data_IF_396190819784
#
_entry.id   IF_396190819784
#
_cell.length_a   1.000
_cell.length_b   1.000
_cell.length_c   1.000
_cell.angle_alpha   90.00
_cell.angle_beta   90.00
_cell.angle_gamma   90.00
#
_symmetry.space_group_name_H-M   'P 1'
#
loop_
_entity.id
_entity.type
_entity.pdbx_description
1 polymer ?
#
# COMPACT_ATOMS: atom_id res chain seq x y z
N UNK A 1 16.78 -20.53 -31.86
CA UNK A 1 17.21 -19.70 -30.50
C UNK A 1 15.67 -18.17 -30.35
N UNK A 2 15.03 -18.49 -30.54
CA UNK A 2 13.48 -17.38 -30.49
C UNK A 2 12.95 -17.45 -29.45
N UNK A 3 12.97 -18.58 -28.58
CA UNK A 3 11.62 -18.48 -27.42
C UNK A 3 12.12 -17.99 -26.13
N UNK A 4 13.44 -17.13 -25.75
CA UNK A 4 13.74 -16.60 -24.48
C UNK A 4 13.44 -15.28 -24.86
N UNK A 5 13.78 -14.50 -26.29
CA UNK A 5 13.54 -13.61 -26.61
C UNK A 5 12.06 -12.76 -26.42
N UNK A 6 11.19 -13.20 -26.67
CA UNK A 6 10.18 -13.33 -26.99
C UNK A 6 9.31 -13.14 -25.48
N UNK A 7 9.43 -14.01 -24.80
CA UNK A 7 9.10 -14.26 -23.17
C UNK A 7 9.62 -13.15 -22.59
N UNK A 8 10.88 -12.92 -22.83
CA UNK A 8 11.55 -11.69 -21.94
C UNK A 8 11.17 -10.23 -22.23
N UNK A 9 10.91 -9.84 -23.44
CA UNK A 9 9.75 -8.79 -23.99
C UNK A 9 8.36 -8.79 -23.55
N UNK A 10 7.25 -10.11 -23.81
CA UNK A 10 6.29 -10.26 -23.24
C UNK A 10 6.08 -10.12 -21.54
N UNK A 11 6.76 -10.45 -21.04
CA UNK A 11 7.07 -10.77 -19.55
C UNK A 11 7.45 -8.74 -19.06
N UNK A 12 8.42 -8.13 -19.41
CA UNK A 12 8.28 -6.84 -19.47
C UNK A 12 7.21 -5.90 -19.46
N UNK A 13 6.63 -6.32 -20.97
CA UNK A 13 5.86 -5.36 -21.34
C UNK A 13 4.53 -5.68 -20.08
N UNK A 14 4.18 -6.78 -19.57
CA UNK A 14 3.26 -7.06 -18.71
C UNK A 14 3.85 -6.47 -17.08
N UNK A 15 5.38 -6.43 -17.12
CA UNK A 15 5.98 -5.79 -15.94
C UNK A 15 5.45 -3.96 -15.94
N UNK A 16 5.39 -3.84 -16.87
CA UNK A 16 5.70 -2.04 -17.39
C UNK A 16 3.88 -1.88 -17.07
N UNK A 17 2.75 -3.12 -17.60
CA UNK A 17 1.54 -2.54 -17.12
C UNK A 17 1.05 -2.40 -16.15
N UNK A 18 1.94 -3.64 -15.31
CA UNK A 18 1.59 -3.97 -13.65
C UNK A 18 1.74 -2.86 -12.97
N UNK A 19 3.18 -1.97 -13.42
CA UNK A 19 3.48 -1.06 -12.85
C UNK A 19 2.86 0.34 -12.51
N UNK A 20 2.32 0.59 -14.06
CA UNK A 20 1.32 1.83 -14.32
C UNK A 20 0.26 1.72 -13.84
N UNK A 21 -0.72 0.36 -13.56
CA UNK A 21 -1.78 -0.20 -12.80
C UNK A 21 -1.50 0.24 -11.48
N UNK A 22 -0.60 0.04 -10.79
CA UNK A 22 -0.27 -0.13 -9.10
C UNK A 22 0.30 1.68 -8.73
N UNK A 23 0.36 2.10 -9.68
CA UNK A 23 0.47 3.66 -9.54
C UNK A 23 -0.46 4.33 -9.55
N UNK A 24 -1.12 4.60 -10.97
CA UNK A 24 -2.61 4.79 -10.70
C UNK A 24 -3.68 4.37 -10.06
N UNK A 25 -3.24 3.01 -9.39
CA UNK A 25 -4.05 2.96 -8.30
C UNK A 25 -4.08 3.63 -7.33
N UNK A 26 -2.78 4.13 -6.48
CA UNK A 26 -1.96 4.32 -5.53
C UNK A 26 -2.60 5.89 -5.49
N UNK A 27 -2.36 6.66 -6.66
CA UNK A 27 -2.98 7.77 -7.06
C UNK A 27 -4.24 8.36 -6.59
N UNK A 28 -5.29 7.11 -6.75
CA UNK A 28 -6.72 6.92 -6.81
C UNK A 28 -6.78 7.08 -5.24
N UNK A 29 -6.04 5.82 -4.67
CA UNK A 29 -6.41 5.71 -3.20
C UNK A 29 -5.93 6.57 -2.28
N UNK A 30 -4.57 7.63 -2.59
CA UNK A 30 -4.65 9.24 -2.28
C UNK A 30 -5.69 9.86 -1.94
N UNK A 31 -6.26 10.06 -3.48
CA UNK A 31 -7.34 11.21 -4.17
C UNK A 31 -8.45 11.08 -3.30
N UNK A 32 -8.97 9.44 -3.37
CA UNK A 32 -9.77 9.45 -2.57
C UNK A 32 -10.33 9.36 -1.11
N UNK A 33 -8.54 9.05 -0.27
CA UNK A 33 -8.61 9.35 0.92
C UNK A 33 -8.64 10.86 1.22
N UNK A 34 -7.24 11.89 0.65
CA UNK A 34 -8.08 13.25 0.61
C UNK A 34 -9.21 13.78 1.10
N UNK A 35 -10.10 13.52 -0.36
CA UNK A 35 -11.88 13.77 -0.44
C UNK A 35 -12.58 13.04 1.12
N UNK A 36 -12.04 12.28 1.26
CA UNK A 36 -12.61 11.74 2.77
C UNK A 36 -12.17 12.21 4.41
N UNK A 37 -11.31 12.83 4.07
CA UNK A 37 -10.28 13.60 5.49
C UNK A 37 -10.52 14.76 5.27
N UNK A 38 -11.77 15.37 3.92
CA UNK A 38 -12.28 16.80 4.06
C UNK A 38 -13.39 16.92 4.17
N UNK A 39 -14.19 15.65 4.44
CA UNK A 39 -15.81 15.36 4.10
C UNK A 39 -16.07 15.60 5.41
N UNK A 40 -17.44 16.71 5.53
CA UNK A 40 -17.83 17.33 7.01
C UNK A 40 -18.63 15.85 7.59
N UNK A 41 -19.66 15.23 6.96
CA UNK A 41 -19.99 14.35 7.13
C UNK A 41 -19.34 12.74 7.61
N UNK A 42 -18.09 13.01 6.94
CA UNK A 42 -17.42 11.28 7.84
C UNK A 42 -16.76 11.87 8.94
N UNK A 43 -15.64 13.08 8.82
CA UNK A 43 -14.98 13.26 9.73
C UNK A 43 -15.60 14.97 10.82
N UNK A 44 -16.54 14.81 11.04
CA UNK A 44 -17.78 15.75 11.77
C UNK A 44 -16.64 17.37 11.60
N UNK A 45 -16.44 18.18 12.47
CA UNK A 45 -16.53 19.53 12.73
C UNK A 45 -14.25 19.50 12.25
N UNK A 46 -14.09 18.32 12.48
CA UNK A 46 -12.90 18.75 12.53
C UNK A 46 -11.69 17.95 10.95
N UNK A 47 -12.59 18.62 9.88
CA UNK A 47 -12.21 18.27 8.71
C UNK A 47 -10.76 18.56 8.47
N UNK A 48 -9.90 17.94 7.52
CA UNK A 48 -8.29 18.34 7.75
C UNK A 48 -8.75 19.69 6.09
N UNK A 49 -8.17 20.33 6.70
CA UNK A 49 -7.27 21.65 5.71
C UNK A 49 -6.37 21.48 4.67
N UNK A 50 -6.13 22.10 3.60
CA UNK A 50 -5.07 21.56 2.86
C UNK A 50 -3.96 21.45 3.51
N UNK A 51 -2.80 22.29 4.50
CA UNK A 51 -1.90 22.06 5.04
C UNK A 51 -2.43 20.73 5.81
N UNK A 52 -3.08 20.48 6.61
CA UNK A 52 -2.96 19.13 7.12
C UNK A 52 -3.12 18.00 6.47
N UNK A 53 -3.94 18.14 5.14
CA UNK A 53 -3.77 17.14 4.11
C UNK A 53 -2.61 16.88 3.63
N UNK A 54 -1.54 17.81 2.93
CA UNK A 54 -0.48 17.51 2.40
C UNK A 54 0.52 17.21 3.39
N UNK A 55 0.33 17.67 4.85
CA UNK A 55 1.37 16.64 5.77
C UNK A 55 0.97 15.14 5.78
N UNK A 56 -0.21 15.10 5.69
CA UNK A 56 -0.67 13.72 5.84
C UNK A 56 -0.15 12.69 4.45
N UNK A 57 -0.24 13.27 3.58
CA UNK A 57 -0.48 12.57 2.29
C UNK A 57 1.63 12.33 2.20
N UNK A 58 2.47 13.84 2.57
CA UNK A 58 3.62 13.39 2.53
C UNK A 58 4.49 12.19 3.67
N UNK A 59 3.75 12.65 4.72
CA UNK A 59 3.74 11.26 6.11
C UNK A 59 3.26 9.79 5.21
N UNK A 60 2.50 9.83 4.47
CA UNK A 60 1.60 8.53 4.26
C UNK A 60 2.79 7.82 3.06
N UNK A 61 3.27 9.01 2.11
CA UNK A 61 4.30 7.98 1.26
C UNK A 61 5.66 7.94 1.79
N UNK A 62 6.16 8.17 2.66
CA UNK A 62 7.14 7.60 3.83
C UNK A 62 6.69 6.55 4.38
N UNK A 63 5.37 6.45 4.88
CA UNK A 63 4.95 4.96 5.65
C UNK A 63 4.98 3.60 4.58
N UNK A 64 4.54 4.00 3.54
CA UNK A 64 4.37 3.20 1.82
C UNK A 64 5.81 2.82 2.12
N UNK A 65 6.71 3.75 1.32
CA UNK A 65 7.67 2.91 1.26
C UNK A 65 8.36 2.39 2.46
N UNK A 66 8.12 2.38 3.43
CA UNK A 66 8.96 2.09 4.55
C UNK A 66 8.30 0.43 4.75
N UNK A 67 7.26 -0.03 4.58
CA UNK A 67 6.39 -0.98 4.41
C UNK A 67 6.41 -1.94 3.27
N UNK A 68 6.69 -1.13 1.99
CA UNK A 68 6.79 -2.04 1.06
C UNK A 68 7.97 -3.28 0.71
N UNK A 69 8.20 -3.48 1.74
CA UNK A 69 9.23 -4.44 2.08
C UNK A 69 8.47 -5.78 2.01
N UNK A 70 7.34 -5.41 3.08
CA UNK A 70 6.49 -6.92 3.35
C UNK A 70 6.32 -7.19 2.32
N UNK A 71 5.53 -6.72 1.16
CA UNK A 71 5.15 -7.19 -0.01
C UNK A 71 6.27 -7.58 -1.42
N UNK A 72 7.68 -7.33 -1.12
CA UNK A 72 8.59 -7.47 -1.94
C UNK A 72 8.96 -8.86 -2.12
N UNK A 73 9.72 -9.68 -2.31
CA UNK A 73 10.47 -10.74 -1.89
C UNK A 73 11.85 -10.84 -1.68
N UNK A 74 12.22 -10.64 0.02
CA UNK A 74 13.35 -11.00 -0.15
C UNK A 74 13.77 -11.14 1.43
N UNK A 75 14.43 -11.02 2.04
CA UNK A 75 14.85 -11.58 3.43
C UNK A 75 14.26 -10.59 4.96
N UNK A 76 14.09 -9.39 4.91
CA UNK A 76 13.46 -9.01 5.68
C UNK A 76 11.87 -8.55 5.28
N UNK A 77 11.01 -9.23 4.74
CA UNK A 77 9.93 -9.72 4.35
C UNK A 77 8.94 -9.81 5.13
N UNK A 78 9.65 -10.71 6.18
CA UNK A 78 8.71 -11.12 7.26
C UNK A 78 8.91 -10.38 8.46
N UNK A 79 10.06 -9.79 8.61
CA UNK A 79 10.36 -8.81 9.35
C UNK A 79 9.01 -7.47 9.22
N UNK A 80 8.91 -6.49 8.08
CA UNK A 80 8.33 -5.96 7.46
C UNK A 80 6.32 -6.33 8.04
N UNK A 81 6.25 -7.39 7.58
CA UNK A 81 4.94 -8.35 7.69
C UNK A 81 4.51 -8.24 9.53
N UNK A 82 5.11 -8.38 10.05
CA UNK A 82 4.99 -8.77 11.49
C UNK A 82 5.02 -7.19 12.58
N UNK A 83 6.29 -6.53 11.66
CA UNK A 83 6.31 -4.85 12.45
C UNK A 83 4.77 -4.39 12.09
N UNK A 84 4.29 -4.65 10.27
CA UNK A 84 3.05 -4.13 10.49
C UNK A 84 1.70 -4.10 11.36
N UNK A 85 2.01 -5.64 11.09
CA UNK A 85 1.01 -6.24 12.60
C UNK A 85 0.89 -6.01 13.77
N UNK A 86 1.92 -5.77 14.76
CA UNK A 86 1.85 -5.42 15.59
C UNK A 86 1.47 -3.83 15.87
N UNK A 87 1.89 -2.95 14.74
CA UNK A 87 1.20 -1.74 14.82
C UNK A 87 -0.10 -1.33 15.03
N UNK A 88 -0.73 -2.45 13.50
CA UNK A 88 -2.05 -1.71 13.10
C UNK A 88 -2.92 -2.76 14.18
N UNK A 89 -2.28 -3.72 15.21
CA UNK A 89 -3.25 -4.57 16.33
C UNK A 89 -3.16 -3.53 17.23
N UNK A 90 -2.01 -2.75 17.87
CA UNK A 90 -2.14 -1.87 18.55
C UNK A 90 -2.56 -0.69 18.24
N UNK A 91 -3.37 0.17 17.09
CA UNK A 91 -4.03 1.04 16.38
C UNK A 91 -5.44 0.60 16.44
N UNK A 92 -5.91 -1.00 16.16
CA UNK A 92 -7.54 -1.02 15.50
C UNK A 92 -7.57 -1.75 16.62
N UNK A 93 -7.00 -2.32 17.43
CA UNK A 93 -7.69 -3.47 18.81
C UNK A 93 -7.82 -4.50 18.22
N UNK A 94 -7.58 -5.77 19.37
CA UNK A 94 -8.64 -6.70 18.48
C UNK A 94 -9.26 -7.03 18.27
N UNK A 95 -10.55 -6.79 18.32
CA UNK A 95 -11.59 -7.24 17.33
C UNK A 95 -11.60 -6.00 15.74
N UNK A 96 -10.91 -5.63 15.82
CA UNK A 96 -10.75 -4.34 14.47
C UNK A 96 -9.45 -5.13 13.98
N UNK A 97 -8.66 -6.00 14.01
CA UNK A 97 -7.31 -6.63 13.76
C UNK A 97 -7.46 -7.95 12.52
N UNK A 98 -7.26 -8.03 11.35
CA UNK A 98 -6.84 -8.87 10.59
C UNK A 98 -5.17 -9.13 10.31
N UNK A 99 -4.64 -10.89 10.73
CA UNK A 99 -3.12 -10.96 10.10
C UNK A 99 -2.48 -10.16 8.77
N UNK A 100 -1.59 -10.13 8.96
CA UNK A 100 -1.31 -9.63 7.66
C UNK A 100 -1.64 -11.38 6.13
N UNK A 101 -1.37 -12.07 6.57
CA UNK A 101 -1.72 -13.33 5.54
C UNK A 101 -3.26 -13.46 5.03
N UNK A 102 -3.63 -12.96 5.84
CA UNK A 102 -5.34 -12.74 5.88
C UNK A 102 -5.72 -11.07 4.58
N UNK A 103 -4.72 -10.43 5.05
CA UNK A 103 -5.11 -8.91 4.12
C UNK A 103 -4.45 -9.15 2.92
N UNK A 104 -3.72 -9.88 3.23
CA UNK A 104 -2.72 -9.90 1.73
C UNK A 104 -2.58 -11.59 1.14
N UNK A 105 -3.92 -12.19 0.81
CA UNK A 105 -3.81 -13.22 0.29
C UNK A 105 -3.01 -13.72 -1.11
N UNK A 106 -2.78 -12.90 -2.01
CA UNK A 106 -1.89 -13.49 -2.96
C UNK A 106 -0.50 -12.51 -2.86
N UNK A 107 0.32 -12.56 -1.42
CA UNK A 107 1.61 -12.61 -1.17
C UNK A 107 2.17 -13.77 -1.18
N UNK A 108 2.77 -13.76 -1.90
CA UNK A 108 3.53 -15.70 -1.38
C UNK A 108 4.44 -15.21 -0.20
N UNK A 109 4.11 -16.28 0.81
CA UNK A 109 5.04 -16.54 2.07
C UNK A 109 6.12 -16.94 1.52
N UNK A 110 7.57 -16.63 2.13
CA UNK A 110 8.86 -16.96 1.67
C UNK A 110 8.78 -18.31 2.29
#
# INVERSE_FOLDING_TARGET
MGKNGYLQRQRNTVNVYRQAEKETYIQFMTDTLILTLNDPAVMGKDVFGEKRIRRVVEAWGKVFDKYHGALEKGDEQDYWQIKMDMNLKGILGEKGFEPFEKRYEWVKQA
#
